data_IF_477467045312
#
_entry.id   IF_477467045312
#
_cell.length_a   1.000
_cell.length_b   1.000
_cell.length_c   1.000
_cell.angle_alpha   90.00
_cell.angle_beta   90.00
_cell.angle_gamma   90.00
#
_symmetry.space_group_name_H-M   'P 1'
#
loop_
_entity.id
_entity.type
_entity.pdbx_description
1 polymer ?
#
# COMPACT_ATOMS: atom_id res chain seq x y z
N UNK A 1 -13.20 -12.27 -14.81
CA UNK A 1 -13.02 -12.62 -13.77
C UNK A 1 -13.73 -11.35 -13.10
N UNK A 2 -14.36 -11.93 -12.16
CA UNK A 2 -15.32 -10.89 -11.74
C UNK A 2 -14.54 -10.20 -10.73
N UNK A 3 -14.24 -9.19 -10.33
CA UNK A 3 -13.58 -8.11 -9.98
C UNK A 3 -14.98 -8.31 -8.51
N UNK A 4 -15.17 -9.00 -7.48
CA UNK A 4 -15.32 -9.24 -6.27
C UNK A 4 -15.32 -7.48 -5.87
N UNK A 5 -16.27 -6.99 -5.34
CA UNK A 5 -16.30 -5.45 -5.16
C UNK A 5 -15.66 -5.97 -3.48
N UNK A 6 -14.47 -5.03 -4.06
CA UNK A 6 -13.52 -4.73 -2.65
C UNK A 6 -14.31 -3.54 -1.86
N UNK A 7 -14.94 -4.00 -0.52
CA UNK A 7 -15.49 -2.97 0.95
C UNK A 7 -14.45 -2.15 1.09
N UNK A 8 -13.90 -0.98 0.79
CA UNK A 8 -13.00 0.14 1.32
C UNK A 8 -13.62 0.32 3.20
N UNK A 9 -14.48 0.53 3.53
CA UNK A 9 -14.93 1.05 4.75
C UNK A 9 -14.74 -0.81 5.73
N UNK A 10 -14.66 -1.87 5.12
CA UNK A 10 -14.34 -3.21 5.81
C UNK A 10 -12.88 -3.01 5.73
N UNK A 11 -11.99 -2.79 4.82
CA UNK A 11 -10.36 -2.94 4.77
C UNK A 11 -9.76 -1.87 5.79
N UNK A 12 -10.84 -0.65 5.85
CA UNK A 12 -10.38 0.69 6.77
C UNK A 12 -10.30 -0.22 8.46
N UNK A 13 -11.73 -0.64 8.57
CA UNK A 13 -12.22 -1.18 9.65
C UNK A 13 -11.14 -2.05 10.10
N UNK A 14 -10.71 -3.13 9.19
CA UNK A 14 -9.46 -4.02 9.34
C UNK A 14 -8.29 -3.38 10.01
N UNK A 15 -7.98 -2.83 9.52
CA UNK A 15 -6.26 -2.05 9.39
C UNK A 15 -6.33 -1.27 10.46
N UNK A 16 -7.61 -0.51 10.98
CA UNK A 16 -7.49 0.32 12.79
C UNK A 16 -7.41 -0.57 13.34
N UNK A 17 -8.85 -1.57 13.57
CA UNK A 17 -8.26 -2.58 14.52
C UNK A 17 -7.27 -3.20 14.71
N UNK A 18 -6.45 -4.14 13.62
CA UNK A 18 -5.09 -4.74 13.79
C UNK A 18 -4.39 -3.55 14.28
N UNK A 19 -3.94 -2.22 14.07
CA UNK A 19 -3.27 -1.20 14.53
C UNK A 19 -3.48 -1.07 16.17
N UNK A 20 -4.79 -1.08 16.60
CA UNK A 20 -4.97 -0.83 18.21
C UNK A 20 -4.58 -2.11 18.19
N UNK A 21 -4.72 -3.44 18.35
CA UNK A 21 -4.44 -4.62 18.81
C UNK A 21 -3.39 -4.73 18.87
N UNK A 22 -2.35 -4.15 18.00
CA UNK A 22 -0.72 -4.03 17.89
C UNK A 22 -0.28 -2.41 18.59
N UNK A 23 -0.76 -2.27 19.34
CA UNK A 23 -0.46 -0.73 20.36
C UNK A 23 -0.14 0.62 19.70
N UNK A 24 -0.60 0.54 18.15
CA UNK A 24 -0.35 1.60 17.84
C UNK A 24 -1.18 3.19 17.93
N UNK A 25 -2.63 3.12 18.46
CA UNK A 25 -2.54 3.89 18.92
C UNK A 25 -2.70 3.98 20.85
N UNK A 26 -2.42 3.51 21.62
CA UNK A 26 -1.77 3.69 22.81
C UNK A 26 -1.78 5.18 23.50
N UNK A 27 -1.05 5.51 22.12
CA UNK A 27 -0.72 6.97 22.35
C UNK A 27 -1.36 7.82 21.54
N UNK A 28 -2.13 8.75 21.84
CA UNK A 28 -2.77 9.90 20.59
C UNK A 28 -1.25 10.46 19.46
N UNK A 29 -1.61 9.97 18.71
CA UNK A 29 -0.51 10.54 17.31
C UNK A 29 -1.47 11.36 16.93
N UNK A 30 -0.66 12.73 16.37
CA UNK A 30 -1.47 14.10 15.77
C UNK A 30 -1.23 13.12 14.23
N UNK A 31 -2.16 14.19 13.47
CA UNK A 31 -2.70 13.59 11.87
C UNK A 31 -1.27 14.07 10.90
N UNK A 32 -0.43 14.69 11.32
CA UNK A 32 0.71 14.86 10.92
C UNK A 32 1.34 13.97 10.87
N UNK A 33 1.33 13.28 11.94
CA UNK A 33 2.13 12.13 12.32
C UNK A 33 2.14 10.84 11.47
N UNK A 34 0.81 10.80 11.11
CA UNK A 34 -0.20 9.38 10.70
C UNK A 34 -0.13 9.75 9.24
N UNK A 35 0.35 11.23 8.72
CA UNK A 35 0.71 11.44 7.26
C UNK A 35 1.97 11.10 7.17
N UNK A 36 3.06 11.50 7.65
CA UNK A 36 4.15 11.14 7.57
C UNK A 36 4.68 10.22 7.95
N UNK A 37 4.32 9.43 8.39
CA UNK A 37 4.73 7.50 8.21
C UNK A 37 3.89 6.59 7.13
N UNK A 38 2.97 7.52 6.34
CA UNK A 38 2.43 7.20 4.93
C UNK A 38 3.64 7.60 4.07
N UNK A 39 3.73 8.76 4.30
CA UNK A 39 5.12 9.16 2.97
C UNK A 39 6.30 8.43 3.34
N UNK A 40 6.68 7.60 4.83
CA UNK A 40 7.71 6.95 5.02
C UNK A 40 7.72 5.58 4.39
N UNK A 41 6.75 5.19 3.90
CA UNK A 41 6.00 3.95 3.56
C UNK A 41 6.27 4.14 2.00
N UNK A 42 6.19 5.21 1.72
CA UNK A 42 6.55 5.39 -0.05
C UNK A 42 7.77 5.68 -0.34
N UNK A 43 8.84 6.52 0.65
CA UNK A 43 9.95 6.51 0.52
C UNK A 43 10.78 5.62 0.82
N UNK A 44 10.43 4.17 1.27
CA UNK A 44 10.65 2.80 1.44
C UNK A 44 10.39 2.24 -0.05
N UNK A 45 9.32 2.44 -0.98
CA UNK A 45 8.61 1.93 -2.10
C UNK A 45 10.21 2.93 -3.23
N UNK A 46 9.95 4.18 -3.09
CA UNK A 46 11.45 4.33 -4.07
C UNK A 46 12.56 3.85 -3.47
N UNK A 47 12.73 3.46 -2.59
CA UNK A 47 14.02 3.00 -2.31
C UNK A 47 14.04 1.09 -2.85
N UNK A 48 12.72 0.34 -2.33
CA UNK A 48 12.89 -0.89 -3.28
C UNK A 48 13.03 -0.46 -4.66
N UNK A 49 12.80 0.35 -5.47
CA UNK A 49 12.57 0.54 -6.77
C UNK A 49 14.41 0.60 -7.20
N UNK A 50 14.75 1.80 -6.83
CA UNK A 50 16.41 1.79 -6.58
C UNK A 50 17.23 0.55 -6.97
N UNK A 51 16.79 -0.16 -5.29
CA UNK A 51 17.75 -1.83 -5.06
C UNK A 51 17.03 -2.45 -6.53
N UNK A 52 15.98 -2.14 -7.38
CA UNK A 52 15.83 -3.22 -8.63
C UNK A 52 14.71 -4.17 -7.70
N UNK A 53 14.27 -4.00 -6.37
CA UNK A 53 13.31 -4.90 -5.30
C UNK A 53 11.75 -4.73 -5.90
N UNK A 54 11.51 -4.79 -7.50
CA UNK A 54 10.50 -4.63 -7.94
C UNK A 54 9.69 -5.43 -7.73
N UNK A 55 9.54 -7.03 -6.84
CA UNK A 55 8.49 -7.57 -6.48
C UNK A 55 8.23 -8.75 -7.52
N UNK A 56 8.90 -8.57 -8.70
CA UNK A 56 8.32 -9.52 -10.14
C UNK A 56 8.49 -10.69 -9.74
N UNK A 57 7.24 -11.61 -10.16
CA UNK A 57 7.14 -13.03 -9.41
C UNK A 57 7.59 -13.08 -8.16
N UNK A 58 7.07 -12.30 -7.00
CA UNK A 58 6.96 -12.24 -5.44
C UNK A 58 6.27 -13.11 -5.16
N UNK A 59 4.92 -13.18 -5.79
CA UNK A 59 3.25 -14.50 -5.21
C UNK A 59 4.02 -15.81 -5.62
N UNK A 60 4.18 -15.97 -6.94
CA UNK A 60 4.81 -17.17 -7.20
C UNK A 60 5.67 -17.77 -6.71
N UNK A 61 7.08 -16.86 -6.53
CA UNK A 61 8.07 -17.41 -5.61
C UNK A 61 7.67 -17.86 -3.91
N UNK A 62 6.67 -16.70 -3.22
CA UNK A 62 5.93 -16.82 -2.02
C UNK A 62 5.37 -18.45 -1.95
N UNK A 63 4.51 -18.52 -2.91
CA UNK A 63 3.49 -19.67 -3.29
C UNK A 63 4.51 -20.87 -3.19
N UNK A 64 5.41 -21.03 -3.80
CA UNK A 64 6.46 -21.99 -4.41
C UNK A 64 7.41 -22.25 -2.85
N UNK A 65 7.77 -21.58 -2.36
CA UNK A 65 8.49 -21.44 -1.43
C UNK A 65 7.38 -22.13 0.12
N UNK A 66 6.35 -21.61 0.25
CA UNK A 66 4.86 -21.92 1.20
C UNK A 66 4.56 -23.37 1.03
N UNK A 67 4.74 -23.98 -0.34
CA UNK A 67 4.50 -24.76 -0.71
C UNK A 67 5.17 -26.18 -0.49
N UNK A 68 6.60 -25.53 -0.04
CA UNK A 68 7.95 -26.85 -0.16
C UNK A 68 8.21 -26.66 1.65
N UNK A 69 7.55 -26.09 2.48
CA UNK A 69 7.64 -26.82 3.96
C UNK A 69 6.62 -28.23 3.94
N UNK A 70 7.38 -28.51 5.33
CA UNK A 70 6.67 -29.59 5.28
C UNK A 70 5.69 -29.54 5.94
N UNK A 71 4.35 -30.52 6.07
CA UNK A 71 3.26 -30.34 6.75
C UNK A 71 3.44 -30.10 8.13
N UNK A 72 4.53 -30.75 8.77
CA UNK A 72 4.75 -30.54 10.11
C UNK A 72 5.08 -29.37 10.47
N UNK A 73 5.16 -28.21 9.63
CA UNK A 73 5.58 -26.61 10.06
C UNK A 73 4.44 -26.29 10.32
N UNK A 74 4.62 -25.62 11.07
CA UNK A 74 3.11 -24.60 11.63
C UNK A 74 2.64 -23.80 10.52
N UNK A 75 2.09 -23.30 9.86
CA UNK A 75 1.31 -22.77 9.19
C UNK A 75 1.68 -21.27 8.84
N UNK A 76 1.33 -20.59 9.64
CA UNK A 76 1.90 -19.12 10.34
C UNK A 76 3.68 -19.42 10.19
N UNK A 77 4.27 -20.22 10.77
CA UNK A 77 5.80 -19.98 10.39
C UNK A 77 5.90 -20.29 9.12
N UNK A 78 5.85 -21.29 8.16
CA UNK A 78 5.87 -21.30 6.73
C UNK A 78 5.24 -20.22 6.35
N UNK A 79 3.79 -19.29 6.68
CA UNK A 79 3.96 -18.03 5.78
C UNK A 79 5.01 -16.94 6.19
N UNK A 80 5.39 -16.58 7.09
CA UNK A 80 6.39 -15.62 7.57
C UNK A 80 7.67 -16.06 6.92
N UNK A 81 8.15 -17.04 6.75
CA UNK A 81 9.21 -17.20 6.14
C UNK A 81 9.20 -17.26 5.37
N UNK A 82 8.15 -17.19 4.26
CA UNK A 82 8.24 -17.38 2.91
C UNK A 82 7.83 -15.94 2.29
N UNK A 83 6.98 -15.13 3.42
CA UNK A 83 6.68 -13.84 2.98
C UNK A 83 8.35 -13.12 3.11
N UNK A 84 8.77 -12.65 4.54
CA UNK A 84 10.07 -12.66 4.66
C UNK A 84 11.28 -12.74 3.13
N UNK A 85 10.98 -13.72 2.91
CA UNK A 85 12.09 -13.94 2.14
C UNK A 85 11.54 -13.45 0.24
N UNK A 86 10.49 -13.42 0.29
CA UNK A 86 9.84 -13.31 -1.27
C UNK A 86 9.38 -12.17 -1.58
N UNK A 87 8.62 -11.42 -0.74
CA UNK A 87 7.57 -10.21 -0.54
C UNK A 87 7.97 -9.46 0.06
N UNK A 88 8.68 -9.50 1.56
CA UNK A 88 9.19 -8.35 2.22
C UNK A 88 10.10 -7.36 1.98
N UNK A 89 9.57 -5.95 1.79
CA UNK A 89 10.82 -4.95 1.17
C UNK A 89 10.89 -4.89 -0.17
N UNK A 90 9.68 -5.02 -0.86
CA UNK A 90 9.70 -4.97 -2.37
C UNK A 90 9.01 -3.54 -2.55
N UNK A 91 8.76 -3.34 -4.07
CA UNK A 91 8.06 -2.26 -3.93
C UNK A 91 6.38 -2.34 -3.98
N UNK A 92 5.93 -3.62 -4.14
CA UNK A 92 4.49 -4.02 -3.95
C UNK A 92 3.93 -3.50 -2.75
N UNK A 93 5.09 -4.61 -1.71
CA UNK A 93 4.64 -4.53 -0.09
C UNK A 93 4.91 -2.91 0.39
N UNK A 94 5.93 -2.48 0.39
CA UNK A 94 5.42 -0.78 0.51
C UNK A 94 4.68 -0.22 0.40
N UNK A 95 4.41 -0.34 -1.43
CA UNK A 95 2.87 0.38 -1.71
C UNK A 95 1.73 -0.15 -0.73
N UNK A 96 1.80 -1.64 -0.70
CA UNK A 96 0.60 -1.50 0.40
C UNK A 96 0.44 -1.43 1.95
N UNK A 97 1.80 -1.51 2.56
CA UNK A 97 1.72 -0.80 3.90
C UNK A 97 1.89 0.80 3.81
N UNK A 98 1.83 1.60 2.76
CA UNK A 98 1.71 2.96 2.41
C UNK A 98 -0.33 3.22 2.53
N UNK A 99 -0.94 1.74 1.90
CA UNK A 99 -2.34 1.84 1.74
C UNK A 99 -2.87 1.45 3.14
N UNK A 100 -2.48 0.19 3.66
CA UNK A 100 -2.90 0.12 5.21
C UNK A 100 -2.37 1.53 6.19
N UNK A 101 -1.69 2.46 6.22
CA UNK A 101 -1.44 3.33 6.93
C UNK A 101 -2.54 4.41 6.32
N UNK A 102 -2.83 4.39 5.42
CA UNK A 102 -4.02 5.44 4.91
C UNK A 102 -5.08 4.74 5.50
N UNK A 103 -5.71 3.62 5.03
CA UNK A 103 -6.57 3.11 5.51
C UNK A 103 -7.01 3.14 7.39
N UNK A 104 -5.63 2.80 8.28
CA UNK A 104 -5.82 2.83 9.00
C UNK A 104 -5.91 4.48 9.95
N UNK A 105 -5.52 5.64 9.06
CA UNK A 105 -5.80 7.09 9.73
C UNK A 105 -7.22 7.22 8.99
N UNK A 106 -7.78 6.86 8.05
CA UNK A 106 -8.83 7.06 7.56
C UNK A 106 -10.35 6.02 8.91
N UNK A 107 -9.62 5.15 9.72
CA UNK A 107 -10.55 4.08 10.50
C UNK A 107 -10.38 4.96 11.89
N UNK A 108 -9.35 5.77 12.24
CA UNK A 108 -8.86 6.42 13.30
C UNK A 108 -9.60 7.88 13.17
N UNK A 109 -10.01 8.36 12.45
CA UNK A 109 -10.80 9.74 11.71
C UNK A 109 -12.03 9.43 11.64
N UNK A 110 -12.64 8.41 11.58
CA UNK A 110 -14.33 7.75 11.13
C UNK A 110 -14.52 8.09 9.93
N UNK A 111 -13.45 8.17 8.56
CA UNK A 111 -13.85 8.73 7.32
C UNK A 111 -14.78 7.55 6.92
N UNK A 112 -15.74 7.57 6.10
CA UNK A 112 -16.29 6.70 5.16
C UNK A 112 -15.75 6.86 3.73
N UNK A 113 -15.05 6.03 3.09
CA UNK A 113 -14.41 5.82 1.97
C UNK A 113 -15.56 5.33 1.01
N UNK A 114 -16.88 5.14 1.07
CA UNK A 114 -17.52 5.20 0.43
C UNK A 114 -18.62 6.02 -0.53
N UNK A 115 -18.66 6.98 0.83
CA UNK A 115 -19.16 8.04 0.36
C UNK A 115 -18.44 8.91 -0.46
N UNK A 116 -17.10 9.12 0.06
CA UNK A 116 -16.48 9.94 -1.09
C UNK A 116 -15.97 9.21 -2.42
N UNK A 117 -16.64 8.01 -2.98
CA UNK A 117 -16.36 7.70 -4.26
C UNK A 117 -17.86 7.45 -4.88
N UNK A 118 -19.48 7.87 -4.43
CA UNK A 118 -20.38 8.50 -4.62
C UNK A 118 -20.42 9.72 -4.93
N UNK A 119 -19.74 10.38 -4.13
CA UNK A 119 -19.81 11.95 -4.53
C UNK A 119 -18.85 12.83 -5.85
N UNK A 120 -17.90 11.61 -6.14
CA UNK A 120 -16.90 12.01 -7.11
C UNK A 120 -18.18 12.09 -8.32
N UNK A 121 -19.00 13.10 -8.70
CA UNK A 121 -19.92 13.29 -9.65
C UNK A 121 -18.68 13.57 -11.01
N UNK A 122 -19.37 13.24 -12.24
CA UNK A 122 -18.63 13.20 -13.37
C UNK A 122 -18.06 14.74 -13.61
N UNK A 123 -18.38 15.78 -13.30
CA UNK A 123 -17.86 17.13 -12.77
C UNK A 123 -16.12 17.20 -12.69
N UNK A 124 -16.03 16.46 -11.28
CA UNK A 124 -14.71 16.37 -10.90
C UNK A 124 -13.96 15.28 -11.60
N UNK A 125 -14.50 14.29 -12.40
CA UNK A 125 -13.43 13.53 -13.22
C UNK A 125 -12.55 14.03 -14.31
N UNK A 126 -13.32 14.83 -14.82
CA UNK A 126 -13.07 16.29 -15.73
C UNK A 126 -12.20 17.10 -15.18
N UNK A 127 -11.74 17.58 -14.02
CA UNK A 127 -11.40 17.83 -13.30
C UNK A 127 -9.54 16.78 -13.10
N UNK A 128 -9.99 16.05 -12.66
CA UNK A 128 -8.95 15.10 -12.07
C UNK A 128 -7.93 14.59 -13.19
N UNK A 129 -8.68 14.50 -14.62
CA UNK A 129 -8.12 14.21 -15.59
C UNK A 129 -7.44 15.35 -16.29
N UNK A 130 -8.18 16.49 -16.14
CA UNK A 130 -6.95 17.47 -15.86
C UNK A 130 -5.74 17.55 -15.64
N UNK A 131 -5.86 17.72 -14.25
CA UNK A 131 -5.07 17.35 -13.07
C UNK A 131 -3.86 16.24 -13.55
N UNK A 132 -4.39 15.01 -13.79
CA UNK A 132 -3.50 14.21 -14.23
C UNK A 132 -2.49 14.24 -15.50
N UNK A 133 -3.44 14.96 -16.32
CA UNK A 133 -2.83 15.35 -17.88
C UNK A 133 -1.81 16.44 -17.63
N UNK A 134 -2.00 17.05 -16.97
CA UNK A 134 -0.75 18.69 -16.01
C UNK A 134 0.02 17.51 -15.84
N UNK A 135 -0.05 16.74 -14.50
CA UNK A 135 1.27 15.99 -13.96
C UNK A 135 2.11 15.46 -14.77
N UNK A 136 1.33 14.69 -15.88
CA UNK A 136 2.40 14.03 -17.08
C UNK A 136 2.92 15.06 -17.86
N UNK A 137 2.00 16.18 -18.32
CA UNK A 137 3.19 17.36 -19.16
C UNK A 137 4.17 17.72 -18.35
N UNK A 138 4.30 17.91 -17.02
CA UNK A 138 5.00 18.57 -16.39
C UNK A 138 6.31 18.34 -15.56
N UNK A 139 6.22 16.88 -15.62
CA UNK A 139 6.85 15.69 -14.88
C UNK A 139 7.91 15.64 -16.21
N UNK A 140 8.97 15.73 -15.15
CA UNK A 140 10.54 16.16 -16.56
C UNK A 140 10.66 14.28 -16.92
N UNK A 141 11.21 14.74 -18.41
CA UNK A 141 11.47 13.16 -19.16
C UNK A 141 12.38 12.72 -18.78
N UNK A 142 12.54 11.71 -18.41
CA UNK A 142 13.91 10.54 -18.00
C UNK A 142 15.30 10.90 -18.96
N UNK A 143 14.63 11.62 -19.92
CA UNK A 143 15.59 11.85 -21.40
C UNK A 143 16.46 13.48 -21.12
N UNK A 144 16.03 14.74 -20.17
CA UNK A 144 16.64 15.59 -20.09
C UNK A 144 17.30 15.95 -19.50
N UNK A 145 18.03 14.67 -18.15
CA UNK A 145 19.49 14.44 -17.26
C UNK A 145 20.68 14.09 -18.43
N UNK A 146 20.32 13.60 -19.48
CA UNK A 146 21.64 13.25 -20.27
C UNK A 146 22.18 13.98 -21.35
N UNK A 147 22.41 15.17 -21.07
CA UNK A 147 23.28 16.23 -21.96
C UNK A 147 24.46 15.99 -21.13
N UNK A 148 25.66 15.94 -20.75
CA UNK A 148 27.05 16.50 -20.67
C UNK A 148 28.20 15.82 -20.16
#
# INVERSE_FOLDING_TARGET
MIMENINLNELRNIAYKTACEHGFHDKRLSEEHCLCLVISELMEAVEAERKGRLGKKCKSRFEMDYNRYPALVEEEKRFKCSFEKNVKDTLPDELSDAVIRLLDLAGFRGISLESASNDINSEYMDDIACMYSCLLYTSPSPRDGATS
#
